data_IF_153902114624
#
_entry.id   IF_153902114624
#
_cell.length_a   1.000
_cell.length_b   1.000
_cell.length_c   1.000
_cell.angle_alpha   90.00
_cell.angle_beta   90.00
_cell.angle_gamma   90.00
#
_symmetry.space_group_name_H-M   'P 1'
#
loop_
_entity.id
_entity.type
_entity.pdbx_description
1 polymer ?
#
# COMPACT_ATOMS: atom_id res chain seq x y z
N UNK A 1 3.80 -16.43 -25.98
CA UNK A 1 3.21 -14.95 -26.25
C UNK A 1 4.07 -13.90 -26.23
N UNK A 2 3.45 -12.91 -26.87
CA UNK A 2 4.67 -11.83 -27.11
C UNK A 2 3.87 -10.59 -26.59
N UNK A 3 4.64 -9.17 -26.24
CA UNK A 3 3.80 -8.18 -25.19
C UNK A 3 2.55 -7.20 -26.04
N UNK A 4 2.57 -7.71 -27.57
CA UNK A 4 1.58 -7.52 -28.35
C UNK A 4 0.92 -7.72 -28.66
N UNK A 5 0.73 -9.04 -28.41
CA UNK A 5 -1.02 -9.85 -28.58
C UNK A 5 -1.52 -9.36 -27.88
N UNK A 6 -3.04 -9.46 -28.23
CA UNK A 6 -3.91 -9.43 -27.95
C UNK A 6 -4.96 -9.58 -26.14
N UNK A 7 -4.12 -10.90 -25.49
CA UNK A 7 -4.36 -11.32 -24.14
C UNK A 7 -3.41 -10.70 -23.24
N UNK A 8 -2.42 -10.41 -23.61
CA UNK A 8 -1.37 -9.01 -23.30
C UNK A 8 -1.75 -8.00 -23.14
N UNK A 9 -2.13 -7.37 -24.02
CA UNK A 9 -2.70 -5.95 -23.82
C UNK A 9 -3.93 -5.80 -23.81
N UNK A 10 -4.83 -6.27 -23.19
CA UNK A 10 -6.20 -6.62 -23.00
C UNK A 10 -6.47 -7.27 -21.58
N UNK A 11 -4.83 -7.37 -21.15
CA UNK A 11 -4.73 -8.09 -19.59
C UNK A 11 -5.31 -7.50 -18.62
N UNK A 12 -6.42 -7.43 -17.29
CA UNK A 12 -6.72 -6.93 -16.13
C UNK A 12 -5.78 -5.91 -15.56
N UNK A 13 -4.68 -6.54 -15.50
CA UNK A 13 -3.66 -5.69 -14.94
C UNK A 13 -3.08 -4.53 -15.24
N UNK A 14 -3.63 -3.86 -16.38
CA UNK A 14 -3.55 -2.41 -16.93
C UNK A 14 -4.35 -1.91 -16.14
N UNK A 15 -5.98 -2.29 -15.73
CA UNK A 15 -6.91 -1.81 -15.54
C UNK A 15 -6.46 -1.58 -13.72
N UNK A 16 -6.67 -2.37 -13.61
CA UNK A 16 -6.22 -2.78 -11.91
C UNK A 16 -4.61 -1.75 -11.47
N UNK A 17 -3.62 -1.70 -11.83
CA UNK A 17 -2.90 -0.50 -11.62
C UNK A 17 -3.39 0.95 -11.66
N UNK A 18 -3.81 1.35 -13.28
CA UNK A 18 -4.69 2.24 -13.21
C UNK A 18 -5.74 2.98 -12.03
N UNK A 19 -6.42 1.55 -11.43
CA UNK A 19 -7.42 1.77 -10.51
C UNK A 19 -6.53 1.85 -8.99
N UNK A 20 -5.46 1.12 -8.93
CA UNK A 20 -4.68 1.27 -7.47
C UNK A 20 -4.01 2.82 -7.41
N UNK A 21 -3.76 3.46 -8.60
CA UNK A 21 -3.18 4.64 -8.80
C UNK A 21 -3.46 5.63 -8.37
N UNK A 22 -4.84 5.35 -9.05
CA UNK A 22 -5.75 6.38 -8.30
C UNK A 22 -6.52 5.71 -6.64
N UNK A 23 -6.59 5.37 -6.29
CA UNK A 23 -6.81 5.03 -5.53
C UNK A 23 -5.85 5.40 -4.30
N UNK A 24 -4.77 5.71 -4.60
CA UNK A 24 -3.28 6.09 -3.60
C UNK A 24 -3.94 7.87 -3.72
N UNK A 25 -4.02 8.55 -4.96
CA UNK A 25 -4.27 9.90 -5.11
C UNK A 25 -5.38 10.12 -4.48
N UNK A 26 -6.52 9.84 -4.62
CA UNK A 26 -7.83 9.66 -3.37
C UNK A 26 -7.64 9.98 -1.82
N UNK A 27 -6.81 8.99 -1.68
CA UNK A 27 -6.23 8.54 -0.25
C UNK A 27 -5.40 9.89 0.63
N UNK A 28 -4.43 10.36 -0.37
CA UNK A 28 -3.38 10.93 -0.27
C UNK A 28 -4.71 13.10 0.03
N UNK A 29 -5.44 12.60 -1.14
CA UNK A 29 -5.87 14.01 -0.92
C UNK A 29 -6.88 14.00 0.70
N UNK A 30 -7.47 13.01 0.81
CA UNK A 30 -8.02 12.52 2.07
C UNK A 30 -7.37 13.14 3.18
N UNK A 31 -6.49 12.66 3.16
CA UNK A 31 -5.56 12.61 4.59
C UNK A 31 -4.94 13.62 4.93
N UNK A 32 -4.99 14.94 3.82
CA UNK A 32 -3.94 15.78 3.87
C UNK A 32 -4.15 16.22 5.11
N UNK A 33 -5.36 16.65 5.27
CA UNK A 33 -5.42 17.98 6.20
C UNK A 33 -4.85 17.09 7.90
N UNK A 34 -4.68 15.78 7.89
CA UNK A 34 -4.38 15.28 9.39
C UNK A 34 -3.25 15.16 9.43
N UNK A 35 -2.97 16.05 10.86
CA UNK A 35 -1.54 16.69 11.08
C UNK A 35 -0.73 14.94 11.69
N UNK A 36 0.77 15.16 11.09
CA UNK A 36 1.44 14.45 11.67
C UNK A 36 2.28 14.78 12.66
N UNK A 37 1.70 14.78 14.08
CA UNK A 37 2.02 15.10 15.04
C UNK A 37 3.22 14.46 15.81
N UNK A 38 4.22 15.18 16.34
CA UNK A 38 5.33 14.89 16.43
C UNK A 38 6.64 15.13 15.48
N UNK A 39 6.20 15.48 14.13
CA UNK A 39 7.27 15.88 12.86
C UNK A 39 7.13 17.32 12.84
N UNK A 40 8.37 18.01 12.18
CA UNK A 40 7.80 19.45 11.25
C UNK A 40 6.93 19.33 10.02
N UNK A 41 6.59 18.32 9.79
CA UNK A 41 6.10 18.59 8.86
C UNK A 41 4.19 19.22 8.89
N UNK A 42 4.29 20.04 7.63
CA UNK A 42 3.33 21.30 7.39
C UNK A 42 2.20 20.25 6.90
N UNK A 43 1.70 19.42 6.43
CA UNK A 43 1.16 18.40 5.87
C UNK A 43 0.91 17.22 6.08
N UNK A 44 0.22 16.25 6.22
CA UNK A 44 0.28 14.75 6.76
C UNK A 44 1.35 14.26 5.62
N UNK A 45 2.48 13.50 6.16
CA UNK A 45 3.48 12.90 5.42
C UNK A 45 3.11 11.75 4.85
N UNK A 46 2.06 11.51 5.03
CA UNK A 46 1.51 10.13 4.24
C UNK A 46 0.62 10.58 2.92
N UNK A 47 0.36 11.65 2.87
CA UNK A 47 0.14 12.41 1.11
C UNK A 47 1.42 11.76 0.67
N UNK A 48 2.47 12.46 0.97
CA UNK A 48 3.66 12.37 -0.34
C UNK A 48 4.06 11.27 -0.28
N UNK A 49 3.87 9.73 0.93
CA UNK A 49 3.98 8.25 0.67
C UNK A 49 3.12 7.70 -0.03
N UNK A 50 1.74 8.43 0.20
CA UNK A 50 0.45 7.89 -1.07
C UNK A 50 1.08 8.12 -2.55
N UNK A 51 1.41 9.26 -2.37
CA UNK A 51 1.83 10.04 -4.13
C UNK A 51 2.74 9.24 -4.73
N UNK A 52 4.00 9.00 -3.88
CA UNK A 52 5.10 8.15 -4.06
C UNK A 52 5.24 6.73 -4.61
N UNK A 53 3.79 6.15 -3.85
CA UNK A 53 2.98 4.59 -4.52
C UNK A 53 2.65 4.69 -5.93
N UNK A 54 1.88 5.87 -5.87
CA UNK A 54 1.15 5.84 -7.37
C UNK A 54 1.98 6.28 -8.20
N UNK A 55 3.02 6.85 -7.71
CA UNK A 55 4.13 7.18 -9.26
C UNK A 55 5.11 5.82 -9.69
N UNK A 56 5.38 4.67 -8.04
CA UNK A 56 5.58 3.47 -8.25
C UNK A 56 4.90 2.72 -9.30
N UNK A 57 3.58 2.73 -8.93
CA UNK A 57 2.24 1.92 -9.74
C UNK A 57 2.08 2.48 -11.24
N UNK A 58 2.14 3.90 -11.55
CA UNK A 58 2.22 4.12 -12.52
C UNK A 58 3.15 3.82 -13.90
N UNK A 59 4.48 3.65 -12.91
CA UNK A 59 6.10 3.30 -13.12
C UNK A 59 5.56 1.51 -13.96
N UNK A 60 5.56 0.86 -12.99
CA UNK A 60 4.87 -0.20 -13.20
C UNK A 60 4.22 -0.68 -14.80
N UNK A 61 3.14 0.60 -14.72
CA UNK A 61 1.90 -0.13 -15.77
C UNK A 61 2.67 0.49 -16.72
N UNK A 62 4.12 1.83 -16.61
CA UNK A 62 4.33 2.54 -18.35
C UNK A 62 5.27 0.94 -18.60
N UNK A 63 6.17 0.37 -17.70
CA UNK A 63 6.88 -0.76 -18.30
C UNK A 63 6.38 -1.58 -18.44
N UNK A 64 5.64 -2.66 -18.41
CA UNK A 64 4.48 -3.64 -18.37
C UNK A 64 3.78 -2.97 -20.35
N UNK A 65 3.57 -1.72 -20.06
CA UNK A 65 2.89 -1.33 -21.47
C UNK A 65 4.15 -2.10 -22.53
N UNK A 66 6.04 -1.39 -22.21
CA UNK A 66 6.39 -1.78 -23.36
C UNK A 66 7.21 -3.48 -23.26
N UNK A 67 6.37 -4.03 -22.67
CA UNK A 67 6.59 -5.46 -22.47
C UNK A 67 7.91 -5.65 -21.20
N UNK A 68 8.46 -5.13 -20.40
CA UNK A 68 9.06 -5.13 -19.87
C UNK A 68 8.50 -5.85 -18.46
N UNK A 69 8.29 -7.25 -18.17
CA UNK A 69 7.97 -7.58 -17.18
C UNK A 69 8.41 -7.88 -15.83
N UNK A 70 9.95 -8.33 -16.40
CA UNK A 70 11.36 -8.21 -15.13
C UNK A 70 11.45 -6.89 -14.62
N UNK A 71 11.25 -5.94 -15.35
CA UNK A 71 11.54 -4.18 -14.41
C UNK A 71 10.24 -3.91 -13.81
N UNK A 72 9.10 -4.71 -14.28
CA UNK A 72 7.67 -4.65 -13.72
C UNK A 72 7.95 -5.27 -12.02
N UNK A 73 8.56 -6.42 -11.87
CA UNK A 73 9.05 -6.51 -10.27
C UNK A 73 9.98 -6.01 -9.93
N UNK A 74 11.09 -5.21 -10.52
CA UNK A 74 11.69 -4.35 -9.62
C UNK A 74 11.07 -3.20 -8.86
N UNK A 75 9.94 -2.43 -9.65
CA UNK A 75 9.00 -1.67 -9.41
C UNK A 75 8.30 -2.24 -8.19
N UNK A 76 7.33 -2.96 -8.30
CA UNK A 76 6.90 -4.06 -7.12
C UNK A 76 7.77 -4.22 -6.15
N UNK A 77 8.96 -4.23 -6.27
CA UNK A 77 10.21 -4.76 -4.92
C UNK A 77 9.65 -2.88 -4.39
N UNK A 78 10.24 -2.24 -4.63
CA UNK A 78 10.03 -0.81 -4.24
C UNK A 78 8.57 -0.62 -3.71
N UNK A 79 7.94 -0.47 -4.38
CA UNK A 79 6.34 -0.97 -4.02
C UNK A 79 5.96 -1.62 -2.55
N UNK A 80 6.50 -2.37 -2.51
CA UNK A 80 6.62 -3.32 -1.36
C UNK A 80 7.49 -2.63 -0.10
N UNK A 81 8.64 -2.35 -0.40
CA UNK A 81 9.39 -1.52 0.69
C UNK A 81 8.39 -0.37 0.83
N UNK A 82 8.20 0.66 -0.01
CA UNK A 82 7.13 1.54 -0.04
C UNK A 82 5.82 1.23 1.62
N UNK A 83 5.51 0.10 1.22
CA UNK A 83 4.14 -0.39 2.05
C UNK A 83 4.55 -0.65 2.95
N UNK A 84 5.28 -1.07 3.13
CA UNK A 84 6.58 -1.63 4.76
C UNK A 84 6.73 -0.19 5.63
N UNK A 85 7.75 0.71 5.05
CA UNK A 85 7.86 2.14 5.19
C UNK A 85 6.92 2.74 5.83
N UNK A 86 5.87 2.93 4.71
CA UNK A 86 4.51 3.44 5.40
C UNK A 86 4.05 3.07 7.28
N UNK A 87 3.71 1.64 6.64
CA UNK A 87 3.39 0.62 7.99
C UNK A 87 4.24 1.41 9.67
N UNK A 88 5.88 1.09 8.96
CA UNK A 88 6.64 1.27 10.00
C UNK A 88 6.27 2.33 10.76
N UNK A 89 6.36 3.76 9.83
CA UNK A 89 6.21 5.29 9.66
C UNK A 89 5.28 5.28 10.81
N UNK A 90 4.40 4.85 10.49
CA UNK A 90 2.81 5.36 11.44
C UNK A 90 2.56 4.81 12.29
N UNK A 91 3.38 3.40 12.81
CA UNK A 91 3.26 2.64 14.15
C UNK A 91 4.34 3.32 15.16
N UNK A 92 5.86 3.86 14.64
CA UNK A 92 6.14 4.45 15.42
C UNK A 92 5.92 5.73 15.81
N UNK A 93 5.27 6.21 14.76
CA UNK A 93 4.57 8.04 15.44
C UNK A 93 4.04 7.52 16.38
N UNK A 94 2.68 6.64 16.39
CA UNK A 94 1.67 6.27 17.32
C UNK A 94 2.18 6.12 18.65
N UNK A 95 3.41 4.43 18.52
CA UNK A 95 3.91 4.75 19.71
C UNK A 95 4.62 5.40 20.43
N UNK A 96 5.20 6.65 19.95
CA UNK A 96 5.61 7.41 20.08
C UNK A 96 5.10 8.94 20.62
N UNK A 97 3.95 8.66 20.47
CA UNK A 97 3.03 10.03 20.62
C UNK A 97 3.24 10.39 22.09
N UNK A 98 3.27 11.77 22.76
CA UNK A 98 3.19 12.24 23.64
C UNK A 98 4.49 11.78 24.83
N UNK A 99 5.46 11.13 23.60
CA UNK A 99 6.89 10.91 24.52
C UNK A 99 7.64 12.82 24.62
N UNK A 100 8.33 12.75 26.09
CA UNK A 100 9.29 13.57 26.41
C UNK A 100 9.98 14.10 25.25
N UNK A 101 10.12 15.00 24.17
CA UNK A 101 11.08 16.22 23.28
C UNK A 101 9.60 16.52 22.29
N UNK A 102 10.13 17.71 21.29
CA UNK A 102 9.58 18.34 20.99
C UNK A 102 8.99 17.57 19.71
N UNK A 103 9.73 16.59 18.88
CA UNK A 103 10.15 15.62 17.96
C UNK A 103 10.22 14.37 17.99
N UNK A 104 9.52 13.31 17.26
CA UNK A 104 10.51 12.17 17.08
C UNK A 104 11.04 11.67 16.69
N UNK A 105 12.18 11.79 16.91
CA UNK A 105 13.58 11.92 16.27
C UNK A 105 14.06 11.42 15.07
N UNK A 106 13.77 9.72 15.13
CA UNK A 106 13.84 9.09 13.97
C UNK A 106 12.94 9.58 13.01
N UNK A 107 11.96 9.23 12.68
CA UNK A 107 10.95 9.69 11.62
C UNK A 107 11.40 11.44 11.38
N UNK A 108 11.37 12.39 12.64
CA UNK A 108 12.23 13.75 11.96
C UNK A 108 13.23 13.76 11.52
N UNK A 109 14.28 12.95 11.74
CA UNK A 109 15.79 12.91 11.15
C UNK A 109 15.66 12.56 9.66
N UNK A 110 14.52 11.20 9.03
CA UNK A 110 13.91 10.93 8.11
C UNK A 110 14.00 11.75 7.17
N UNK A 111 12.56 13.11 7.77
CA UNK A 111 12.60 13.94 6.95
C UNK A 111 13.34 14.87 6.50
N UNK A 112 14.26 14.94 7.51
CA UNK A 112 15.31 15.85 6.82
C UNK A 112 16.68 15.54 6.32
N UNK A 113 16.88 14.20 5.95
CA UNK A 113 17.81 13.57 5.73
C UNK A 113 18.61 13.67 6.69
N UNK A 114 18.56 13.73 7.69
CA UNK A 114 19.71 13.72 8.84
C UNK A 114 20.08 12.20 8.61
N UNK A 115 19.17 11.21 8.82
CA UNK A 115 19.33 10.10 9.44
C UNK A 115 18.81 8.69 8.63
N UNK A 116 19.03 7.75 7.43
CA UNK A 116 18.13 6.98 6.87
C UNK A 116 17.21 6.00 8.00
N UNK A 117 16.10 5.80 7.64
CA UNK A 117 15.22 4.75 8.27
C UNK A 117 16.27 3.64 8.30
N UNK A 118 15.74 2.76 9.67
CA UNK A 118 16.04 1.46 10.29
C UNK A 118 16.05 0.33 8.47
N UNK A 119 17.37 -0.16 8.28
CA UNK A 119 17.13 -1.84 7.78
C UNK A 119 15.65 -2.25 7.68
N UNK A 120 14.84 -2.59 6.62
CA UNK A 120 13.68 -3.95 6.22
C UNK A 120 13.59 -4.47 7.46
N UNK A 121 14.80 -5.30 7.47
CA UNK A 121 14.61 -6.34 8.66
C UNK A 121 14.21 -5.84 10.05
N UNK A 122 14.83 -4.65 10.34
CA UNK A 122 14.31 -3.94 11.04
C UNK A 122 12.89 -3.62 11.90
N UNK A 123 13.08 -2.64 10.29
CA UNK A 123 11.00 -2.44 10.56
C UNK A 123 10.03 -3.71 10.59
N UNK A 124 10.01 -4.64 9.69
CA UNK A 124 9.62 -5.50 9.58
C UNK A 124 9.34 -6.68 11.29
N UNK A 125 10.56 -6.50 11.64
CA UNK A 125 11.10 -6.73 13.08
C UNK A 125 9.62 -6.09 14.27
N UNK A 126 9.94 -4.78 13.99
CA UNK A 126 9.04 -4.12 14.98
C UNK A 126 7.39 -3.98 14.61
N UNK A 127 7.05 -4.36 13.26
CA UNK A 127 5.63 -4.70 12.71
C UNK A 127 4.89 -5.39 13.42
N UNK A 128 6.34 -6.44 13.12
CA UNK A 128 5.86 -7.77 14.17
C UNK A 128 5.28 -8.45 15.24
N UNK A 129 5.82 -7.38 16.09
CA UNK A 129 6.08 -7.61 17.51
C UNK A 129 4.89 -6.26 18.30
N UNK A 130 4.27 -5.64 17.21
CA UNK A 130 3.65 -4.83 18.44
C UNK A 130 2.22 -5.56 18.14
N UNK A 131 1.62 -5.43 19.61
CA UNK A 131 0.37 -5.89 20.08
C UNK A 131 -0.82 -5.52 19.49
N UNK A 132 -0.96 -4.05 19.00
CA UNK A 132 -1.98 -3.82 17.80
C UNK A 132 -2.04 -4.77 16.86
N UNK A 133 -1.16 -4.89 15.95
CA UNK A 133 -0.88 -5.55 14.85
C UNK A 133 -0.97 -7.05 14.62
N UNK A 134 -1.09 -7.72 16.24
CA UNK A 134 -0.54 -9.46 16.15
C UNK A 134 -1.60 -10.07 15.32
N UNK A 135 -3.10 -9.64 15.60
CA UNK A 135 -4.00 -10.68 14.65
C UNK A 135 -3.92 -10.34 13.29
N UNK A 136 -3.73 -9.53 12.90
CA UNK A 136 -3.46 -8.85 12.01
C UNK A 136 -2.19 -9.83 11.24
N UNK A 137 -1.21 -9.51 11.38
CA UNK A 137 0.78 -10.43 11.64
C UNK A 137 -0.15 -11.80 11.33
N UNK A 138 -1.04 -12.33 12.32
CA UNK A 138 -1.07 -14.21 12.17
C UNK A 138 -2.13 -14.01 10.23
N UNK A 139 -3.05 -13.22 9.98
CA UNK A 139 -3.51 -13.36 9.12
C UNK A 139 -2.54 -13.31 8.12
N UNK A 140 -1.54 -12.08 7.50
CA UNK A 140 -0.34 -11.81 7.09
C UNK A 140 0.34 -13.40 7.02
N UNK A 141 0.18 -14.36 8.06
CA UNK A 141 1.29 -14.92 8.03
C UNK A 141 0.54 -16.46 8.50
N UNK A 142 -0.64 -16.64 7.72
CA UNK A 142 -1.44 -18.10 7.63
C UNK A 142 -1.44 -18.72 6.23
N UNK A 143 -0.66 -18.26 5.28
CA UNK A 143 -0.06 -18.71 4.11
C UNK A 143 0.91 -17.88 3.72
N UNK A 144 2.00 -18.83 2.58
CA UNK A 144 3.20 -18.20 2.19
C UNK A 144 2.84 -17.09 1.31
N UNK A 145 1.67 -15.94 1.00
CA UNK A 145 1.62 -15.40 -0.25
C UNK A 145 2.49 -14.40 0.08
N UNK A 146 2.71 -13.25 1.05
CA UNK A 146 3.29 -12.69 1.47
C UNK A 146 5.13 -12.69 1.34
N UNK A 147 5.53 -14.04 1.88
CA UNK A 147 6.88 -14.12 1.86
C UNK A 147 6.92 -14.55 0.31
N UNK A 148 5.96 -15.26 -0.35
CA UNK A 148 6.01 -15.61 -2.00
C UNK A 148 6.63 -14.30 -2.82
N UNK A 149 5.78 -13.28 -2.84
CA UNK A 149 5.86 -12.02 -3.44
C UNK A 149 7.40 -11.34 -3.11
N UNK A 150 7.64 -11.30 -1.96
CA UNK A 150 8.64 -11.17 -1.70
C UNK A 150 10.02 -11.87 -2.22
N UNK A 151 9.64 -13.28 -2.41
CA UNK A 151 10.82 -14.04 -3.16
C UNK A 151 10.93 -14.27 -4.28
N UNK A 152 9.48 -14.30 -5.26
CA UNK A 152 9.42 -13.29 -6.52
C UNK A 152 10.47 -12.17 -7.19
N UNK A 153 9.85 -11.22 -6.20
CA UNK A 153 10.71 -10.27 -6.37
C UNK A 153 12.15 -9.97 -6.20
N UNK A 154 12.67 -10.82 -5.45
CA UNK A 154 14.37 -11.17 -5.42
C UNK A 154 14.68 -12.02 -6.72
N UNK A 155 14.05 -12.91 -6.83
CA UNK A 155 14.39 -13.99 -8.25
C UNK A 155 14.29 -13.01 -9.08
N UNK A 156 13.74 -11.84 -9.67
CA UNK A 156 13.38 -11.50 -10.77
C UNK A 156 14.61 -9.74 -10.43
N UNK A 157 14.73 -9.53 -9.82
CA UNK A 157 15.70 -8.66 -9.34
C UNK A 157 17.34 -9.22 -9.60
N UNK A 158 17.36 -10.08 -9.14
CA UNK A 158 18.72 -11.24 -9.17
C UNK A 158 18.57 -11.63 -10.60
N UNK A 159 18.14 -11.46 -11.52
CA UNK A 159 18.14 -12.78 -12.26
C UNK A 159 17.99 -13.75 -12.08
N UNK A 160 17.82 -14.77 -10.98
CA UNK A 160 18.11 -16.08 -10.44
C UNK A 160 17.76 -17.01 -11.64
N UNK A 161 17.20 -16.82 -12.68
CA UNK A 161 16.76 -18.12 -13.50
C UNK A 161 17.33 -16.95 -14.93
N UNK A 162 17.41 -17.72 -16.16
CA UNK A 162 17.24 -17.07 -17.42
C UNK A 162 16.02 -16.56 -18.60
N UNK A 163 15.12 -16.81 -17.63
CA UNK A 163 13.57 -17.27 -18.50
C UNK A 163 13.37 -15.85 -17.92
N UNK A 164 14.02 -15.25 -16.43
CA UNK A 164 13.50 -14.08 -16.24
C UNK A 164 14.31 -12.28 -16.71
N UNK A 165 15.29 -12.83 -17.32
CA UNK A 165 16.29 -11.94 -18.08
C UNK A 165 14.89 -12.03 -19.61
N UNK A 166 14.81 -13.15 -20.01
CA UNK A 166 14.17 -12.94 -21.32
C UNK A 166 12.88 -12.36 -20.97
N UNK A 167 11.62 -12.15 -19.52
CA UNK A 167 10.86 -11.41 -19.91
C UNK A 167 10.75 -10.31 -20.20
N UNK A 168 11.97 -9.42 -19.73
CA UNK A 168 12.32 -7.98 -20.65
C UNK A 168 12.29 -7.53 -21.98
N UNK A 169 12.14 -8.82 -22.61
CA UNK A 169 12.22 -8.66 -24.30
C UNK A 169 10.79 -9.30 -24.67
N UNK A 170 10.15 -7.83 -24.57
CA UNK A 170 8.51 -8.34 -25.12
C UNK A 170 8.30 -9.10 -26.67
N UNK A 171 8.77 -8.72 -27.33
CA UNK A 171 8.93 -9.26 -28.55
C UNK A 171 9.24 -10.65 -28.82
N UNK A 172 10.10 -11.46 -27.52
CA UNK A 172 10.48 -12.71 -27.41
C UNK A 172 8.96 -13.42 -27.29
N UNK A 173 8.71 -14.29 -28.34
CA UNK A 173 7.30 -15.17 -27.67
C UNK A 173 8.00 -16.32 -26.83
N UNK A 174 7.22 -16.08 -25.29
CA UNK A 174 7.33 -16.83 -24.09
C UNK A 174 5.90 -17.49 -23.86
N UNK A 175 5.66 -19.34 -23.65
CA UNK A 175 4.35 -19.77 -23.98
C UNK A 175 4.04 -19.25 -22.09
N UNK A 176 4.58 -18.89 -21.24
CA UNK A 176 4.37 -19.12 -19.58
C UNK A 176 4.18 -17.43 -19.33
N UNK A 177 4.16 -16.06 -20.13
CA UNK A 177 4.62 -14.43 -20.23
C UNK A 177 3.44 -14.52 -19.83
N UNK A 178 2.09 -14.99 -20.09
CA UNK A 178 0.85 -14.42 -19.18
C UNK A 178 0.58 -15.06 -17.41
N UNK A 179 0.86 -16.35 -17.08
CA UNK A 179 1.16 -16.93 -16.08
C UNK A 179 1.94 -15.78 -15.09
N UNK A 180 3.58 -15.27 -15.89
CA UNK A 180 3.83 -14.43 -15.00
C UNK A 180 3.17 -13.08 -15.24
N UNK A 181 2.55 -12.69 -15.68
CA UNK A 181 1.33 -11.32 -15.92
C UNK A 181 0.55 -11.69 -14.80
N UNK A 182 -0.23 -12.78 -15.03
CA UNK A 182 -0.95 -12.84 -13.45
C UNK A 182 -0.48 -12.81 -12.66
N UNK A 183 0.39 -14.10 -12.16
CA UNK A 183 1.13 -13.61 -11.10
C UNK A 183 1.56 -12.45 -10.67
N UNK A 184 1.94 -11.37 -11.27
CA UNK A 184 2.45 -9.99 -11.03
C UNK A 184 1.30 -9.33 -10.65
N UNK A 185 0.19 -9.56 -11.29
CA UNK A 185 -1.54 -8.70 -10.92
C UNK A 185 -1.59 -9.50 -9.68
N UNK A 186 -1.53 -10.44 -9.37
CA UNK A 186 -1.65 -10.77 -8.22
C UNK A 186 -1.11 -10.65 -6.70
N UNK A 187 0.31 -10.00 -7.22
CA UNK A 187 1.39 -9.71 -5.93
C UNK A 187 1.15 -8.12 -5.83
N UNK A 188 1.12 -7.22 -7.42
CA UNK A 188 0.79 -5.92 -6.70
C UNK A 188 -0.51 -5.90 -5.98
N UNK A 189 -1.75 -6.47 -6.21
CA UNK A 189 -2.90 -6.63 -5.51
C UNK A 189 -2.72 -7.26 -3.92
N UNK A 190 -1.75 -8.11 -3.69
CA UNK A 190 -1.56 -8.83 -2.76
C UNK A 190 -0.62 -7.48 -1.68
N UNK A 191 0.21 -6.43 -2.37
CA UNK A 191 1.13 -5.50 -1.52
C UNK A 191 -0.02 -4.49 -0.87
N UNK A 192 -0.77 -3.95 -2.29
CA UNK A 192 -1.79 -3.19 -1.88
C UNK A 192 -2.44 -3.50 -1.10
N UNK A 193 -3.11 -4.67 -0.59
CA UNK A 193 -4.09 -5.47 0.38
C UNK A 193 -2.81 -4.95 1.65
N UNK A 194 -1.88 -5.39 1.64
CA UNK A 194 -0.90 -5.55 2.62
C UNK A 194 -0.69 -3.87 3.14
N UNK A 195 -0.58 -3.04 2.71
CA UNK A 195 -0.07 -1.44 3.11
C UNK A 195 -1.84 -1.10 3.62
N UNK A 196 -3.13 -1.43 2.83
CA UNK A 196 -3.95 -0.81 3.28
C UNK A 196 -4.59 -1.60 4.55
N UNK A 197 -4.43 -2.35 5.12
CA UNK A 197 -4.49 -3.22 6.25
C UNK A 197 -3.66 -2.81 7.35
N UNK A 198 -2.62 -2.81 7.20
CA UNK A 198 -1.57 -2.26 8.36
C UNK A 198 -2.45 -0.66 8.18
N UNK A 199 -2.09 0.13 7.59
CA UNK A 199 -2.59 1.56 7.49
C UNK A 199 -3.97 1.51 7.84
N UNK A 200 -4.77 1.12 7.89
CA UNK A 200 -6.20 1.23 8.81
C UNK A 200 -6.39 0.61 10.19
N UNK A 201 -5.46 -0.26 10.28
CA UNK A 201 -5.56 -0.67 11.86
C UNK A 201 -5.20 0.48 12.46
N UNK A 202 -3.62 0.91 11.93
CA UNK A 202 -2.74 1.73 12.87
C UNK A 202 -3.68 3.44 12.71
N UNK A 203 -4.34 3.52 11.73
CA UNK A 203 -4.80 4.73 11.42
C UNK A 203 -6.33 5.03 10.91
N UNK A 204 -7.27 4.48 11.54
CA UNK A 204 -8.61 4.26 11.43
C UNK A 204 -9.29 5.24 10.41
N UNK A 205 -8.89 6.53 10.99
CA UNK A 205 -9.48 7.75 10.77
C UNK A 205 -9.18 8.45 9.33
N UNK A 206 -8.34 7.84 8.94
CA UNK A 206 -7.92 7.44 7.21
C UNK A 206 -8.90 6.98 6.60
N UNK A 207 -9.96 5.88 6.83
CA UNK A 207 -11.16 5.77 6.40
C UNK A 207 -11.81 6.64 6.08
N UNK A 208 -11.88 7.51 7.33
CA UNK A 208 -13.04 8.59 7.63
C UNK A 208 -13.37 9.25 6.44
N UNK A 209 -14.97 9.52 6.20
CA UNK A 209 -15.62 10.15 4.73
C UNK A 209 -15.35 11.82 5.08
N UNK A 210 -14.97 12.71 4.06
CA UNK A 210 -14.60 14.50 4.37
C UNK A 210 -16.48 15.06 5.19
N UNK A 211 -17.24 14.05 5.10
CA UNK A 211 -18.86 14.64 5.61
C UNK A 211 -18.75 15.15 7.02
N UNK A 212 -18.01 14.47 8.03
CA UNK A 212 -17.34 15.32 9.48
C UNK A 212 -16.89 16.50 9.28
N UNK A 213 -15.75 16.16 8.92
CA UNK A 213 -14.74 17.34 8.43
C UNK A 213 -15.33 18.82 8.05
N UNK A 214 -16.13 18.98 6.67
CA UNK A 214 -17.05 19.54 5.51
C UNK A 214 -17.60 20.61 6.72
N UNK A 215 -18.48 19.46 7.57
CA UNK A 215 -19.69 20.69 8.48
C UNK A 215 -19.01 21.71 9.52
N UNK A 216 -17.37 20.89 10.15
CA UNK A 216 -16.42 21.85 10.93
C UNK A 216 -15.68 23.29 10.19
N UNK A 217 -15.84 22.70 8.75
CA UNK A 217 -15.35 23.84 8.06
C UNK A 217 -16.21 24.61 8.16
N UNK A 218 -17.12 24.28 7.50
CA UNK A 218 -18.56 25.40 7.03
C UNK A 218 -19.23 25.86 8.75
N UNK A 219 -18.44 26.19 9.95
CA UNK A 219 -19.10 25.85 10.96
C UNK A 219 -20.25 25.60 11.73
N UNK A 220 -20.48 24.48 10.84
CA UNK A 220 -22.39 23.44 11.71
C UNK A 220 -21.83 22.41 12.40
N UNK A 221 -22.69 22.30 12.62
CA UNK A 221 -23.03 20.83 13.74
C UNK A 221 -22.73 19.52 12.84
N UNK A 222 -21.84 18.89 13.04
CA UNK A 222 -21.66 17.78 11.85
C UNK A 222 -23.43 16.53 12.57
N UNK A 223 -23.67 15.73 11.51
CA UNK A 223 -24.26 14.40 11.88
C UNK A 223 -24.25 13.87 12.71
N UNK A 224 -24.82 13.21 13.69
CA UNK A 224 -24.54 12.67 14.80
C UNK A 224 -23.94 10.87 14.67
N UNK A 225 -22.22 10.52 14.64
CA UNK A 225 -21.82 9.23 14.24
C UNK A 225 -20.96 9.57 13.09
N UNK A 226 -21.02 10.39 12.34
CA UNK A 226 -20.62 11.11 10.85
C UNK A 226 -18.94 10.67 10.80
N UNK A 227 -18.49 11.11 12.13
CA UNK A 227 -17.14 10.88 12.38
C UNK A 227 -16.45 8.91 12.16
N UNK A 228 -17.41 8.25 12.13
CA UNK A 228 -17.49 6.78 11.97
C UNK A 228 -17.69 6.61 10.47
N UNK A 229 -18.35 7.90 9.19
CA UNK A 229 -18.82 7.25 8.18
C UNK A 229 -17.53 7.13 7.32
N UNK A 230 -17.33 5.94 6.43
CA UNK A 230 -16.61 6.19 6.12
C UNK A 230 -16.45 6.52 4.15
N UNK A 231 -15.48 6.54 3.96
CA UNK A 231 -15.30 7.42 2.45
C UNK A 231 -16.00 6.51 1.13
N UNK A 232 -16.42 6.90 0.07
CA UNK A 232 -17.05 5.99 -0.77
C UNK A 232 -16.33 5.14 -1.49
N UNK A 233 -14.74 5.96 -1.59
CA UNK A 233 -13.70 5.22 -2.66
C UNK A 233 -13.14 4.35 -1.86
N UNK A 234 -12.89 4.27 -0.51
CA UNK A 234 -12.74 3.36 0.51
C UNK A 234 -13.83 2.17 0.39
N UNK A 235 -14.95 1.98 0.52
CA UNK A 235 -15.67 1.70 0.61
C UNK A 235 -16.19 0.46 -0.57
N UNK A 236 -15.91 1.75 -1.88
CA UNK A 236 -15.54 0.74 -3.21
C UNK A 236 -14.53 -0.50 -3.04
N UNK A 237 -13.07 0.05 -2.54
CA UNK A 237 -12.12 -0.70 -2.57
C UNK A 237 -12.61 -1.91 -1.57
N UNK A 238 -13.19 -1.69 -0.56
CA UNK A 238 -13.46 -3.08 0.19
C UNK A 238 -14.36 -3.88 -0.45
N UNK A 239 -15.41 -3.44 -1.26
CA UNK A 239 -16.43 -4.19 -1.99
C UNK A 239 -15.66 -4.77 -2.85
N UNK A 240 -14.54 -4.47 -3.64
CA UNK A 240 -14.18 -4.77 -4.97
C UNK A 240 -12.94 -5.75 -4.64
N UNK A 241 -12.16 -5.56 -3.57
CA UNK A 241 -11.02 -5.93 -3.49
C UNK A 241 -10.93 -6.81 -2.42
N UNK A 242 -11.04 -5.75 -1.25
CA UNK A 242 -10.73 -6.94 0.28
C UNK A 242 -12.04 -8.17 0.52
N UNK A 243 -13.41 -7.60 0.26
CA UNK A 243 -14.53 -8.78 0.36
C UNK A 243 -14.24 -10.14 -0.45
N UNK A 244 -13.43 -9.96 -2.15
CA UNK A 244 -13.27 -11.29 -2.61
C UNK A 244 -11.50 -12.32 -2.98
N UNK A 245 -10.84 -11.00 -2.04
CA UNK A 245 -9.20 -12.17 -1.91
C UNK A 245 -9.22 -12.08 -0.44
N UNK A 246 -9.55 -11.07 0.63
CA UNK A 246 -9.25 -11.19 2.36
C UNK A 246 -10.50 -10.63 2.52
N UNK A 247 -11.14 -11.44 2.55
CA UNK A 247 -12.23 -11.49 3.76
C UNK A 247 -12.02 -11.80 4.94
N UNK A 248 -10.75 -12.50 5.37
CA UNK A 248 -10.56 -12.28 6.61
C UNK A 248 -10.23 -11.06 7.55
N UNK A 249 -9.44 -10.38 6.62
CA UNK A 249 -8.97 -8.99 7.14
C UNK A 249 -9.74 -8.16 6.78
N UNK A 250 -10.73 -8.04 5.97
CA UNK A 250 -12.27 -7.55 6.21
C UNK A 250 -12.82 -7.85 7.86
N UNK A 251 -13.23 -8.76 7.93
CA UNK A 251 -13.91 -9.53 9.34
C UNK A 251 -13.04 -8.57 10.15
N UNK A 252 -11.50 -8.73 10.02
CA UNK A 252 -10.96 -7.90 11.40
C UNK A 252 -10.70 -6.50 11.21
N UNK A 253 -11.23 -5.89 10.35
CA UNK A 253 -10.92 -4.21 10.20
C UNK A 253 -12.56 -4.34 10.61
N UNK A 254 -13.50 -4.55 10.44
CA UNK A 254 -14.89 -4.58 11.21
C UNK A 254 -14.85 -4.66 12.43
N UNK A 255 -14.08 -5.72 13.02
CA UNK A 255 -14.21 -5.77 14.78
C UNK A 255 -13.39 -4.58 15.11
N UNK A 256 -11.85 -4.70 14.40
CA UNK A 256 -10.46 -3.91 15.41
C UNK A 256 -10.76 -2.16 15.27
N UNK A 257 -11.72 -1.56 14.60
CA UNK A 257 -11.71 -0.23 14.18
C UNK A 257 -13.76 0.53 14.31
N UNK A 258 -13.33 1.34 14.74
CA UNK A 258 -14.84 2.02 14.90
C UNK A 258 -15.69 2.70 13.56
N UNK A 259 -15.16 2.01 12.65
CA UNK A 259 -15.02 2.70 11.04
C UNK A 259 -16.64 1.62 11.17
N UNK A 260 -17.16 2.76 9.65
CA UNK A 260 -18.50 2.18 9.42
C UNK A 260 -18.52 1.05 8.19
N UNK A 261 -17.47 0.42 7.78
CA UNK A 261 -17.73 -0.41 6.88
C UNK A 261 -18.44 -1.59 6.52
N UNK A 262 -19.42 -1.13 5.69
CA UNK A 262 -20.49 -2.51 5.11
C UNK A 262 -19.85 -3.41 4.89
#
# INVERSE_FOLDING_TARGET
>A
MQSTDDRYVSHKVFSELTYYAKFYEYLSDSVMSFSTTGTTAIMNIDTYVFMSMKGTIESIHLVLKDGKLNDAYALLRKYYDSAMINAYTNLYINDHAGQKGFFIEEINDWLHGRKALPRMKKMSTYLKKSPLLSELNQLFNSDDRYDGVRDRCNDNMHYNYFALLMLNEGKIHMKERIHHLEQLRSDIRDVFILNIAYLFIINEHYMMSSVYIDYLDASMSPPEGSQHWVASFIQEMVDNVLSEVRPDILALLKRTTSMKLT
#
